data_IF_913458125913
#
_entry.id   IF_913458125913
#
_cell.length_a   1.000
_cell.length_b   1.000
_cell.length_c   1.000
_cell.angle_alpha   90.00
_cell.angle_beta   90.00
_cell.angle_gamma   90.00
#
_symmetry.space_group_name_H-M   'P 1'
#
loop_
_entity.id
_entity.type
_entity.pdbx_description
1 polymer ?
#
# COMPACT_ATOMS: atom_id res chain seq x y z
N UNK A 1 5.29 -4.80 -46.92
CA UNK A 1 6.42 -6.25 -46.57
C UNK A 1 7.24 -4.53 -45.74
N UNK A 2 7.14 -5.22 -44.16
CA UNK A 2 7.64 -3.75 -43.74
C UNK A 2 6.80 -4.19 -41.88
N UNK A 3 7.39 -5.29 -41.85
CA UNK A 3 7.12 -5.73 -40.58
C UNK A 3 6.55 -5.04 -39.13
N UNK A 4 5.93 -5.04 -38.45
CA UNK A 4 5.23 -5.08 -36.60
C UNK A 4 6.78 -4.78 -36.45
N UNK A 5 7.53 -3.94 -35.72
CA UNK A 5 7.96 -3.78 -34.89
C UNK A 5 7.73 -2.91 -33.22
N UNK A 6 7.30 -3.31 -32.72
CA UNK A 6 7.30 -4.01 -31.47
C UNK A 6 6.86 -2.42 -30.50
N UNK A 7 5.32 -2.14 -30.39
CA UNK A 7 4.84 -1.09 -29.03
C UNK A 7 4.44 -2.42 -28.44
N UNK A 8 4.67 -3.50 -27.88
CA UNK A 8 4.32 -4.31 -26.31
C UNK A 8 4.18 -3.61 -25.13
N UNK A 9 3.82 -2.68 -25.08
CA UNK A 9 2.75 -2.34 -23.81
C UNK A 9 2.28 -3.16 -23.48
N UNK A 10 2.18 -4.03 -22.93
CA UNK A 10 0.81 -5.07 -22.04
C UNK A 10 -0.01 -4.28 -21.37
N UNK A 11 -1.29 -4.28 -22.05
CA UNK A 11 -2.36 -4.03 -20.86
C UNK A 11 -2.09 -4.48 -19.31
N UNK A 12 -1.49 -4.15 -18.47
CA UNK A 12 -1.25 -4.61 -17.21
C UNK A 12 -2.72 -5.17 -16.68
N UNK A 13 -3.51 -6.52 -16.78
CA UNK A 13 -4.36 -6.99 -16.19
C UNK A 13 -4.81 -6.29 -15.00
N UNK A 14 -5.66 -5.42 -15.15
CA UNK A 14 -6.13 -4.32 -14.29
C UNK A 14 -6.27 -4.82 -12.94
N UNK A 15 -7.23 -6.54 -12.86
CA UNK A 15 -7.49 -7.27 -11.99
C UNK A 15 -5.92 -7.46 -11.25
N UNK A 16 -4.90 -7.47 -11.84
CA UNK A 16 -3.85 -8.14 -11.23
C UNK A 16 -2.67 -6.92 -10.67
N UNK A 17 -2.73 -7.44 -9.23
CA UNK A 17 -2.17 -6.24 -8.61
C UNK A 17 -0.87 -6.60 -7.61
N UNK A 18 0.32 -6.57 -7.31
CA UNK A 18 1.11 -6.76 -6.71
C UNK A 18 2.42 -5.33 -6.35
N UNK A 19 2.29 -5.09 -5.01
CA UNK A 19 3.47 -4.45 -4.76
C UNK A 19 4.38 -4.94 -3.47
N UNK A 20 5.70 -5.08 -3.14
CA UNK A 20 6.38 -5.21 -2.17
C UNK A 20 6.74 -3.93 -1.55
N UNK A 21 7.50 -3.67 -0.33
CA UNK A 21 7.56 -3.00 0.56
C UNK A 21 8.79 -2.32 -0.06
N UNK A 22 9.38 -2.80 -0.85
CA UNK A 22 10.98 -2.29 -1.64
C UNK A 22 10.50 -1.31 -2.71
N UNK A 23 9.22 -1.64 -3.28
CA UNK A 23 8.68 -0.76 -4.43
C UNK A 23 7.45 0.16 -3.95
N UNK A 24 7.75 0.42 -2.53
CA UNK A 24 6.74 1.08 -2.13
C UNK A 24 7.71 2.56 -0.84
N UNK A 25 7.40 3.48 -1.52
CA UNK A 25 7.94 4.96 -1.52
C UNK A 25 8.01 4.86 0.10
N UNK A 26 7.30 4.58 1.26
CA UNK A 26 6.79 4.64 2.18
C UNK A 26 7.95 4.09 3.04
N UNK A 27 8.44 3.23 3.20
CA UNK A 27 9.26 2.25 3.18
C UNK A 27 10.61 3.12 3.77
N UNK A 28 10.53 3.51 1.62
CA UNK A 28 12.00 4.30 1.64
C UNK A 28 12.23 5.39 2.54
N UNK A 29 11.00 6.26 2.62
CA UNK A 29 10.88 7.79 3.15
C UNK A 29 11.06 7.22 4.99
N UNK A 30 10.74 6.34 5.16
CA UNK A 30 10.89 5.85 6.73
C UNK A 30 12.30 5.74 6.91
N UNK A 31 12.95 5.00 6.45
CA UNK A 31 14.39 4.98 6.08
C UNK A 31 15.42 5.94 5.95
N UNK A 32 15.49 6.91 4.78
CA UNK A 32 15.85 7.87 5.01
C UNK A 32 15.63 9.24 5.39
N UNK A 33 14.45 9.32 5.95
CA UNK A 33 13.98 10.48 6.88
C UNK A 33 14.98 9.99 8.06
N UNK A 34 14.50 8.61 8.73
CA UNK A 34 15.13 7.99 10.07
C UNK A 34 16.60 8.44 9.52
N UNK A 35 17.47 7.92 8.95
CA UNK A 35 19.04 8.29 8.39
C UNK A 35 19.31 9.62 8.27
N UNK A 36 18.53 10.66 8.05
CA UNK A 36 18.82 11.53 8.17
C UNK A 36 18.78 12.59 9.94
N UNK A 37 17.87 12.07 10.34
CA UNK A 37 17.77 11.87 11.48
C UNK A 37 19.10 11.42 12.84
N UNK A 38 19.52 10.48 12.61
CA UNK A 38 20.87 10.15 12.89
C UNK A 38 21.70 10.70 12.61
N UNK A 39 21.81 11.17 11.50
CA UNK A 39 22.85 11.83 11.10
C UNK A 39 23.51 13.26 11.50
N UNK A 40 21.92 13.83 11.63
CA UNK A 40 22.09 15.21 12.73
C UNK A 40 22.45 14.80 13.66
N UNK A 41 21.56 14.08 14.33
CA UNK A 41 22.16 13.53 15.98
C UNK A 41 23.20 13.47 16.61
N UNK A 42 24.14 12.89 15.39
CA UNK A 42 25.38 12.69 15.34
C UNK A 42 26.51 13.51 15.12
N UNK A 43 26.27 14.90 14.48
CA UNK A 43 26.84 15.68 13.90
C UNK A 43 26.94 17.10 14.04
N UNK A 44 25.65 17.27 15.10
CA UNK A 44 25.17 18.69 15.59
C UNK A 44 25.61 18.56 17.09
N UNK A 45 26.11 19.34 17.48
CA UNK A 45 26.49 19.77 18.99
C UNK A 45 24.79 19.98 19.76
N UNK A 46 24.65 19.09 20.58
CA UNK A 46 23.40 19.75 21.71
C UNK A 46 23.58 20.91 22.01
N UNK A 47 24.66 21.42 22.90
CA UNK A 47 25.22 22.34 23.28
C UNK A 47 24.65 24.00 22.56
N UNK A 48 24.56 23.72 21.03
CA UNK A 48 24.66 24.49 20.04
C UNK A 48 23.05 24.71 19.71
N UNK A 49 22.39 24.19 20.12
CA UNK A 49 20.79 24.02 19.92
C UNK A 49 20.33 25.12 20.80
N UNK A 50 20.29 26.42 20.23
CA UNK A 50 20.03 27.85 20.99
C UNK A 50 19.00 28.27 19.93
N UNK A 51 18.18 29.38 20.17
CA UNK A 51 17.23 30.27 19.38
C UNK A 51 17.84 31.78 19.56
N UNK A 52 17.76 32.69 19.07
CA UNK A 52 18.11 34.26 18.31
C UNK A 52 17.63 34.46 19.97
N UNK A 53 16.89 34.31 20.46
CA UNK A 53 16.33 34.38 22.23
C UNK A 53 17.43 33.95 23.46
N UNK A 54 18.01 33.40 22.76
CA UNK A 54 18.80 32.53 24.16
C UNK A 54 18.47 31.72 25.01
N UNK A 55 16.92 30.70 24.32
CA UNK A 55 16.69 29.87 25.03
C UNK A 55 16.89 28.33 23.85
N UNK A 56 18.06 27.46 24.64
CA UNK A 56 18.56 26.41 25.03
C UNK A 56 17.92 25.03 24.80
N UNK A 57 17.82 24.09 23.85
CA UNK A 57 17.26 22.86 24.25
C UNK A 57 18.10 21.62 23.86
N UNK A 58 19.21 21.67 23.75
CA UNK A 58 20.02 20.67 24.19
C UNK A 58 19.49 19.27 23.86
N UNK A 59 18.31 19.03 24.70
CA UNK A 59 17.90 17.28 25.06
C UNK A 59 16.90 17.36 23.96
N UNK A 60 16.85 17.87 22.82
CA UNK A 60 15.97 17.99 21.81
C UNK A 60 17.07 16.95 20.50
N UNK A 61 18.13 17.14 20.64
CA UNK A 61 18.97 16.57 19.44
C UNK A 61 19.57 15.57 20.18
N UNK A 62 19.59 14.78 21.32
CA UNK A 62 19.71 13.15 21.88
C UNK A 62 17.76 12.32 21.87
N UNK A 63 16.96 13.38 21.61
CA UNK A 63 15.35 12.44 21.45
C UNK A 63 15.30 12.09 19.83
N UNK A 64 15.59 13.35 19.31
CA UNK A 64 15.93 13.20 17.72
C UNK A 64 16.32 12.22 17.00
N UNK A 65 17.66 12.17 17.76
CA UNK A 65 18.56 10.75 16.95
C UNK A 65 18.23 9.50 17.60
N UNK A 66 17.40 9.45 18.45
CA UNK A 66 16.78 7.95 19.29
C UNK A 66 15.25 7.76 18.12
N UNK A 67 14.56 8.48 17.85
CA UNK A 67 13.33 8.54 17.38
C UNK A 67 13.91 8.42 15.81
N UNK A 68 14.80 8.87 15.01
CA UNK A 68 14.80 8.97 13.83
C UNK A 68 15.68 7.34 14.01
N UNK A 69 17.00 6.92 14.64
CA UNK A 69 17.14 5.43 14.51
C UNK A 69 15.90 4.50 14.58
N UNK A 70 14.90 4.60 15.32
CA UNK A 70 13.52 4.11 15.56
C UNK A 70 12.82 3.66 14.19
N UNK A 71 12.86 5.16 13.65
CA UNK A 71 12.11 4.78 12.42
C UNK A 71 12.73 4.75 11.11
N UNK A 72 14.04 5.20 11.47
CA UNK A 72 14.99 4.38 10.36
C UNK A 72 15.49 2.83 10.36
N UNK A 73 15.47 2.04 11.65
CA UNK A 73 15.46 1.03 11.70
C UNK A 73 14.43 0.08 11.57
N UNK A 74 12.68 1.12 11.75
CA UNK A 74 11.46 -0.04 11.15
C UNK A 74 11.08 0.10 9.51
N UNK A 75 12.06 1.77 8.84
CA UNK A 75 11.96 1.06 7.11
C UNK A 75 12.62 0.48 6.96
N UNK A 76 14.09 0.32 7.18
CA UNK A 76 15.04 -1.08 6.95
C UNK A 76 14.52 -2.31 7.02
N UNK A 77 14.01 -2.37 8.33
CA UNK A 77 13.06 -3.93 8.53
C UNK A 77 12.30 -3.57 7.79
N UNK A 78 11.52 -3.03 7.45
CA UNK A 78 10.12 -2.91 6.13
C UNK A 78 11.26 -3.73 4.97
N UNK A 79 11.85 -2.79 4.60
CA UNK A 79 12.99 -3.35 3.40
C UNK A 79 13.62 -4.25 3.10
N UNK A 80 14.42 -5.10 4.30
CA UNK A 80 14.36 -6.24 4.42
C UNK A 80 13.67 -7.39 4.79
N UNK A 81 12.48 -7.36 5.48
CA UNK A 81 11.65 -8.64 5.40
C UNK A 81 11.01 -8.32 3.56
N UNK A 82 10.71 -7.41 3.10
CA UNK A 82 10.42 -6.98 1.89
C UNK A 82 8.77 -7.87 1.79
N UNK A 83 7.29 -7.14 2.95
CA UNK A 83 6.78 -7.39 2.95
C UNK A 83 6.20 -7.45 1.53
N UNK A 84 4.85 -8.07 0.96
CA UNK A 84 4.05 -8.07 -0.15
C UNK A 84 2.72 -8.23 -0.03
N UNK A 85 1.86 -7.42 -1.37
CA UNK A 85 0.29 -7.41 -0.89
C UNK A 85 0.40 -7.25 -2.56
N UNK A 86 -1.31 -7.35 -3.08
CA UNK A 86 -1.75 -7.84 -3.87
C UNK A 86 -2.97 -8.54 -4.00
N UNK A 87 -3.81 -8.30 -5.09
CA UNK A 87 -4.95 -8.74 -5.87
C UNK A 87 -4.42 -9.73 -6.97
N UNK A 88 -5.40 -10.88 -6.99
CA UNK A 88 -5.19 -11.20 -8.57
C UNK A 88 -6.67 -12.10 -9.12
N UNK A 89 -7.63 -12.52 -10.28
CA UNK A 89 -7.83 -13.67 -10.40
C UNK A 89 -6.91 -14.64 -10.63
N UNK A 90 -7.33 -15.73 -9.89
CA UNK A 90 -6.67 -16.98 -9.50
C UNK A 90 -7.23 -17.51 -11.09
N UNK A 91 -5.98 -18.01 -12.14
CA UNK A 91 -7.05 -18.78 -13.57
C UNK A 91 -7.17 -20.09 -13.24
N UNK A 92 -7.12 -21.06 -12.38
CA UNK A 92 -7.35 -22.61 -11.98
C UNK A 92 -8.69 -22.25 -11.59
N UNK A 93 -8.96 -21.88 -10.20
CA UNK A 93 -10.48 -21.56 -9.66
C UNK A 93 -11.09 -20.48 -9.80
N UNK A 94 -10.56 -19.63 -10.61
CA UNK A 94 -11.77 -17.74 -11.24
C UNK A 94 -12.01 -17.74 -9.90
N UNK A 95 -10.98 -17.57 -8.94
CA UNK A 95 -11.75 -16.82 -7.53
C UNK A 95 -10.94 -15.16 -7.13
N UNK A 96 -11.47 -14.74 -6.71
CA UNK A 96 -10.55 -13.23 -6.53
C UNK A 96 -9.46 -13.90 -5.21
N UNK A 97 -8.07 -13.39 -5.00
CA UNK A 97 -7.60 -14.17 -4.46
C UNK A 97 -6.68 -12.73 -3.90
N UNK A 98 -6.69 -12.24 -2.44
CA UNK A 98 -5.81 -11.30 -1.83
C UNK A 98 -5.10 -11.39 -1.06
N UNK A 99 -3.84 -10.30 -0.52
CA UNK A 99 -3.07 -10.41 0.01
C UNK A 99 -2.45 -9.48 0.96
N UNK A 100 -2.59 -9.24 2.35
CA UNK A 100 -1.23 -8.33 2.75
C UNK A 100 -0.68 -9.04 3.89
N UNK A 101 0.47 -7.83 4.02
CA UNK A 101 1.55 -8.24 4.73
C UNK A 101 2.23 -9.66 4.87
N UNK A 102 2.60 -10.19 3.33
CA UNK A 102 2.87 -11.67 3.11
C UNK A 102 4.47 -11.46 3.07
N UNK A 103 4.70 -12.53 3.73
CA UNK A 103 6.32 -12.42 3.83
C UNK A 103 6.86 -14.26 3.37
N UNK A 104 7.57 -13.75 2.37
CA UNK A 104 7.53 -15.13 1.55
C UNK A 104 6.44 -15.86 0.67
N UNK A 105 6.53 -17.05 0.88
CA UNK A 105 5.40 -18.10 0.49
C UNK A 105 4.53 -18.38 1.15
N UNK A 106 4.05 -18.56 2.25
CA UNK A 106 3.35 -18.72 3.05
C UNK A 106 3.05 -17.43 4.43
N UNK A 107 1.86 -17.11 5.17
CA UNK A 107 1.98 -16.06 5.95
C UNK A 107 1.52 -14.59 5.32
N UNK A 108 0.49 -13.83 6.10
CA UNK A 108 0.13 -12.76 5.74
C UNK A 108 -1.38 -13.14 6.28
N UNK A 109 -1.89 -11.62 6.40
CA UNK A 109 -3.62 -11.44 6.22
C UNK A 109 -4.44 -11.64 4.39
N UNK A 110 -5.03 -12.37 4.43
CA UNK A 110 -5.33 -13.17 3.09
C UNK A 110 -6.92 -13.35 3.09
N UNK A 111 -7.31 -13.31 1.99
CA UNK A 111 -8.76 -14.09 1.92
C UNK A 111 -9.19 -14.32 0.42
N UNK A 112 -9.90 -14.86 0.04
CA UNK A 112 -10.26 -15.48 -1.19
C UNK A 112 -12.42 -15.29 -1.42
N UNK A 113 -12.50 -14.86 -2.67
CA UNK A 113 -13.82 -14.71 -2.67
C UNK A 113 -14.16 -15.77 -4.44
N UNK A 114 -15.35 -16.11 -4.82
CA UNK A 114 -15.71 -16.63 -6.31
C UNK A 114 -16.68 -14.94 -6.09
N UNK A 115 -16.12 -14.48 -7.37
CA UNK A 115 -16.85 -13.52 -7.90
C UNK A 115 -18.49 -13.50 -8.28
N UNK A 116 -18.73 -14.78 -8.46
CA UNK A 116 -20.10 -15.57 -8.35
C UNK A 116 -20.73 -14.79 -6.72
N UNK A 117 -19.78 -14.65 -5.66
CA UNK A 117 -20.20 -14.81 -4.42
C UNK A 117 -20.22 -13.26 -4.16
N UNK A 118 -19.85 -12.47 -4.65
CA UNK A 118 -19.53 -10.98 -4.93
C UNK A 118 -20.83 -10.09 -5.00
N UNK A 119 -21.68 -9.60 -3.79
CA UNK A 119 -22.75 -8.98 -4.21
C UNK A 119 -22.87 -7.54 -4.57
N UNK A 120 -21.67 -7.00 -4.14
CA UNK A 120 -21.44 -5.21 -3.97
C UNK A 120 -19.67 -4.30 -3.65
N UNK A 121 -19.16 -3.81 -4.50
CA UNK A 121 -18.21 -3.41 -4.58
C UNK A 121 -18.28 -1.54 -4.12
N UNK A 122 -17.75 -1.15 -2.99
CA UNK A 122 -18.30 -0.11 -2.55
C UNK A 122 -17.11 1.00 -2.53
N UNK A 123 -17.33 1.84 -3.15
CA UNK A 123 -15.99 2.91 -3.01
C UNK A 123 -16.45 4.33 -2.39
N UNK A 124 -15.75 4.77 -1.27
CA UNK A 124 -15.74 5.88 -0.48
C UNK A 124 -14.80 6.68 -0.49
N UNK A 125 -15.55 7.63 -1.10
CA UNK A 125 -14.31 9.18 -1.27
C UNK A 125 -14.46 9.39 -0.31
N UNK A 126 -12.76 10.21 0.30
CA UNK A 126 -12.18 10.89 1.00
C UNK A 126 -11.80 12.58 0.63
N UNK A 127 -12.58 13.16 1.26
CA UNK A 127 -11.80 14.76 0.72
C UNK A 127 -10.18 15.16 1.43
N UNK A 128 -9.98 14.74 1.85
CA UNK A 128 -8.64 14.79 2.61
C UNK A 128 -7.62 13.28 2.52
N UNK A 129 -8.56 11.90 2.33
CA UNK A 129 -7.55 10.87 2.45
C UNK A 129 -8.02 10.23 1.07
N UNK A 130 -6.71 8.91 0.73
CA UNK A 130 -6.98 8.10 0.19
C UNK A 130 -8.67 7.72 -0.32
N UNK A 131 -9.41 7.25 -1.53
CA UNK A 131 -10.28 6.94 -1.42
C UNK A 131 -10.49 5.40 -0.72
N UNK A 132 -11.40 5.40 -0.07
CA UNK A 132 -11.60 3.24 0.23
C UNK A 132 -12.37 2.71 -0.08
N UNK A 133 -11.88 1.07 -0.72
CA UNK A 133 -12.71 0.53 -1.13
C UNK A 133 -13.07 -0.90 -0.41
N UNK A 134 -14.37 -1.36 -0.49
CA UNK A 134 -14.97 -2.24 0.27
C UNK A 134 -15.84 -3.16 -0.72
N UNK A 135 -15.40 -4.80 -0.45
CA UNK A 135 -15.58 -5.75 -1.01
C UNK A 135 -17.13 -6.60 -0.18
N UNK A 136 -18.46 -6.68 -0.34
CA UNK A 136 -19.39 -7.53 -0.23
C UNK A 136 -19.89 -8.42 -0.35
N UNK A 137 -20.11 -9.97 0.34
CA UNK A 137 -20.59 -10.98 0.10
C UNK A 137 -22.45 -10.62 -0.72
N UNK A 138 -22.83 -11.85 -1.26
CA UNK A 138 -24.40 -11.86 -1.48
C UNK A 138 -24.83 -12.02 -0.01
N UNK A 139 -24.39 -11.77 1.16
CA UNK A 139 -25.04 -12.13 2.96
C UNK A 139 -24.77 -10.56 2.98
N UNK A 140 -24.18 -9.50 2.10
CA UNK A 140 -23.59 -8.16 2.66
C UNK A 140 -22.97 -8.39 3.81
N UNK A 141 -22.09 -9.20 4.03
CA UNK A 141 -20.81 -9.40 4.63
C UNK A 141 -19.16 -8.42 4.18
N UNK A 142 -18.99 -7.31 4.91
CA UNK A 142 -17.67 -6.98 3.99
C UNK A 142 -16.57 -8.34 4.73
N UNK A 143 -15.84 -8.13 3.41
CA UNK A 143 -14.71 -9.19 3.48
C UNK A 143 -13.46 -8.68 4.21
N UNK A 144 -12.86 -8.81 5.06
CA UNK A 144 -11.80 -8.78 5.73
C UNK A 144 -10.77 -8.44 4.46
N UNK A 145 -9.68 -7.62 5.05
CA UNK A 145 -8.61 -7.44 4.41
C UNK A 145 -8.81 -6.99 2.95
N UNK A 146 -9.54 -7.12 2.67
CA UNK A 146 -9.84 -6.75 1.31
C UNK A 146 -9.89 -5.09 1.39
N UNK A 147 -9.29 -3.63 1.27
CA UNK A 147 -9.10 -2.69 1.32
C UNK A 147 -8.18 -1.99 -0.09
N UNK A 148 -8.00 -0.77 -0.45
CA UNK A 148 -7.41 0.08 -0.93
C UNK A 148 -6.00 -0.49 -1.64
N UNK A 149 -5.21 -1.20 -0.40
CA UNK A 149 -4.09 -1.46 -0.04
C UNK A 149 -3.43 -2.83 -1.03
N UNK A 150 -4.25 -3.56 -1.33
CA UNK A 150 -5.02 -4.77 -2.14
C UNK A 150 -4.99 -4.47 -3.39
N UNK A 151 -5.40 -3.52 -4.39
CA UNK A 151 -5.65 -3.46 -5.60
C UNK A 151 -4.91 -1.95 -6.16
N UNK A 152 -4.97 -1.41 -7.47
CA UNK A 152 -4.20 -1.13 -8.05
C UNK A 152 -4.79 0.64 -7.37
N UNK A 153 -4.15 1.86 -7.84
CA UNK A 153 -4.07 3.18 -7.47
C UNK A 153 -5.68 3.84 -7.87
N UNK A 154 -5.69 3.13 -8.81
CA UNK A 154 -7.25 3.75 -10.18
C UNK A 154 -7.89 2.19 -9.49
N UNK A 155 -8.91 2.65 -8.19
CA UNK A 155 -9.71 1.76 -7.73
C UNK A 155 -10.97 2.13 -9.04
N UNK A 156 -11.43 2.65 -9.13
CA UNK A 156 -12.67 3.22 -10.26
C UNK A 156 -12.60 2.64 -11.47
N UNK A 157 -11.56 1.98 -11.80
CA UNK A 157 -10.55 1.51 -12.96
C UNK A 157 -10.83 -0.50 -13.01
N UNK A 158 -10.52 -0.52 -11.86
CA UNK A 158 -10.58 -1.65 -10.64
C UNK A 158 -11.96 -2.40 -10.92
N UNK A 159 -12.93 -1.95 -9.94
CA UNK A 159 -14.34 -1.94 -9.81
C UNK A 159 -14.85 -2.29 -11.41
N UNK A 160 -14.92 -1.18 -12.55
CA UNK A 160 -15.40 -1.47 -13.33
C UNK A 160 -14.76 -2.32 -14.28
N UNK A 161 -13.87 -2.73 -14.34
CA UNK A 161 -13.05 -4.12 -15.06
C UNK A 161 -14.10 -5.19 -14.16
N UNK A 162 -13.80 -5.76 -13.19
CA UNK A 162 -15.13 -6.47 -12.06
C UNK A 162 -15.89 -6.61 -12.64
N UNK A 163 -17.09 -4.96 -13.04
CA UNK A 163 -18.49 -5.38 -12.95
C UNK A 163 -18.61 -5.52 -14.58
N UNK A 164 -17.73 -5.16 -15.44
CA UNK A 164 -17.95 -5.36 -16.52
C UNK A 164 -17.52 -6.76 -17.51
N UNK A 165 -16.83 -7.34 -16.22
CA UNK A 165 -16.65 -9.22 -16.50
C UNK A 165 -18.09 -10.01 -15.43
N UNK A 166 -18.50 -9.42 -14.52
CA UNK A 166 -19.07 -9.79 -14.02
C UNK A 166 -20.37 -9.12 -13.53
N UNK A 167 -21.36 -8.75 -14.58
CA UNK A 167 -21.80 -8.20 -14.40
C UNK A 167 -23.76 -8.09 -13.29
N UNK A 168 -23.49 -9.13 -12.43
CA UNK A 168 -24.17 -8.99 -11.14
C UNK A 168 -24.01 -8.07 -10.27
N UNK A 169 -22.09 -8.25 -10.27
CA UNK A 169 -22.04 -7.06 -9.06
C UNK A 169 -22.41 -5.78 -9.26
N UNK A 170 -22.82 -5.34 -7.93
CA UNK A 170 -23.11 -3.54 -7.57
C UNK A 170 -22.32 -2.98 -7.67
N UNK A 171 -21.77 -1.61 -8.49
CA UNK A 171 -20.40 -0.71 -8.31
C UNK A 171 -21.39 0.45 -7.51
N UNK A 172 -20.99 0.69 -5.78
CA UNK A 172 -21.71 1.87 -5.50
C UNK A 172 -20.68 2.92 -4.94
N UNK A 173 -20.61 4.42 -5.25
CA UNK A 173 -19.60 5.24 -5.08
C UNK A 173 -20.13 6.08 -3.87
N UNK A 174 -20.04 6.47 -2.75
CA UNK A 174 -20.06 7.46 -1.93
C UNK A 174 -19.09 8.28 -1.51
N UNK A 175 -19.19 9.69 -1.57
CA UNK A 175 -18.93 10.92 -0.93
C UNK A 175 -19.56 11.64 -0.27
#
# INVERSE_FOLDING_TARGET
MGDAMISGRKDKDILAYHRSARQDVRAWAMFLIGAVFVFAGLTIDPQSNCNEAGECAPWLVPVALVMGAAVGLGGLGQLLANPNRGSHIDAESGRLIWWQNRFGRSGGDEGSIDPADIALIRIIKQDESSDGIHLYNQAGERQFYFDEEVIGWDQMAWAKAMTDRWPHIKLEVRG
#
